data_IF_409484343547
#
_entry.id   IF_409484343547
#
_cell.length_a   1.000
_cell.length_b   1.000
_cell.length_c   1.000
_cell.angle_alpha   90.00
_cell.angle_beta   90.00
_cell.angle_gamma   90.00
#
_symmetry.space_group_name_H-M   'P 1'
#
loop_
_entity.id
_entity.type
_entity.pdbx_description
1 polymer ?
#
# COMPACT_ATOMS: atom_id res chain seq x y z
N UNK A 1 -16.77 17.86 -14.89
CA UNK A 1 -17.34 18.78 -15.55
C UNK A 1 -17.45 18.15 -16.98
N UNK A 2 -18.23 18.08 -17.53
CA UNK A 2 -18.53 17.44 -19.19
C UNK A 2 -20.03 17.34 -19.51
N UNK A 3 -20.38 19.38 -20.28
CA UNK A 3 -21.49 19.30 -20.19
C UNK A 3 -21.86 18.30 -21.40
N UNK A 4 -23.04 17.06 -21.34
CA UNK A 4 -23.90 16.56 -22.53
C UNK A 4 -25.35 16.71 -22.16
N UNK A 5 -25.57 18.51 -22.32
CA UNK A 5 -26.80 18.47 -22.80
C UNK A 5 -27.15 17.79 -24.25
N UNK A 6 -28.02 16.94 -23.93
CA UNK A 6 -28.40 16.31 -25.42
C UNK A 6 -30.35 16.00 -25.06
N UNK A 7 -30.86 17.48 -25.13
CA UNK A 7 -31.81 17.39 -24.99
C UNK A 7 -32.85 16.79 -26.09
N UNK A 8 -33.13 15.63 -25.65
CA UNK A 8 -34.58 15.03 -26.31
C UNK A 8 -35.62 15.65 -25.91
N UNK A 9 -36.23 16.76 -26.49
CA UNK A 9 -37.64 17.30 -26.46
C UNK A 9 -38.36 16.30 -27.41
N UNK A 10 -38.86 15.63 -27.01
CA UNK A 10 -40.21 14.72 -27.41
C UNK A 10 -41.21 15.96 -27.05
N UNK A 11 -41.59 16.95 -27.96
CA UNK A 11 -43.20 17.59 -28.10
C UNK A 11 -44.06 16.84 -28.01
N UNK A 12 -44.43 16.63 -27.04
CA UNK A 12 -45.83 16.03 -26.81
C UNK A 12 -46.70 17.61 -27.20
N UNK A 13 -47.18 17.16 -28.80
CA UNK A 13 -47.98 18.33 -28.70
C UNK A 13 -49.79 18.45 -28.42
N UNK A 14 -50.44 18.46 -27.13
CA UNK A 14 -51.59 18.01 -26.76
C UNK A 14 -52.37 18.84 -26.93
N UNK A 15 -53.56 18.87 -28.21
CA UNK A 15 -54.30 19.68 -28.67
C UNK A 15 -55.42 18.73 -28.44
N UNK A 16 -56.94 18.57 -27.94
CA UNK A 16 -57.91 17.76 -27.89
C UNK A 16 -58.77 18.46 -26.69
N UNK A 17 -59.64 19.59 -27.80
CA UNK A 17 -61.13 19.47 -26.95
C UNK A 17 -61.99 19.35 -27.72
N UNK A 18 -62.98 18.04 -27.24
CA UNK A 18 -64.21 17.59 -27.56
C UNK A 18 -64.63 17.28 -26.54
N UNK A 19 -66.05 17.44 -25.75
CA UNK A 19 -67.10 17.03 -25.04
C UNK A 19 -67.41 15.73 -25.35
N UNK A 20 -67.52 14.87 -24.21
CA UNK A 20 -68.76 14.17 -24.45
C UNK A 20 -69.01 12.44 -23.98
N UNK A 21 -67.84 11.81 -23.82
CA UNK A 21 -67.64 10.88 -23.34
C UNK A 21 -66.02 10.98 -22.24
N UNK A 22 -65.86 11.06 -21.48
CA UNK A 22 -64.19 11.29 -20.83
C UNK A 22 -63.68 9.67 -20.70
N UNK A 23 -63.01 9.69 -22.15
CA UNK A 23 -62.27 8.39 -22.52
C UNK A 23 -61.02 8.45 -20.82
N UNK A 24 -60.88 7.21 -20.55
CA UNK A 24 -59.34 6.70 -19.96
C UNK A 24 -58.04 7.41 -20.37
N UNK A 25 -57.06 7.86 -20.23
CA UNK A 25 -55.80 8.76 -20.72
C UNK A 25 -54.87 7.09 -20.38
N UNK A 26 -55.36 6.25 -20.93
CA UNK A 26 -54.52 4.91 -21.39
C UNK A 26 -53.23 4.65 -22.12
N UNK A 27 -53.38 5.73 -22.81
CA UNK A 27 -51.61 6.38 -23.92
C UNK A 27 -50.77 7.03 -22.88
N UNK A 28 -51.17 7.95 -21.90
CA UNK A 28 -50.06 7.97 -21.18
C UNK A 28 -49.66 7.08 -19.36
N UNK A 29 -51.15 6.63 -19.63
CA UNK A 29 -50.49 5.47 -18.36
C UNK A 29 -49.44 4.90 -18.95
N UNK A 30 -49.88 3.87 -20.09
CA UNK A 30 -49.12 3.43 -20.75
C UNK A 30 -47.34 3.61 -21.20
N UNK A 31 -47.71 4.55 -21.65
CA UNK A 31 -46.15 5.68 -21.84
C UNK A 31 -45.51 5.91 -20.44
N UNK A 32 -45.77 5.90 -19.25
CA UNK A 32 -45.26 6.37 -18.13
C UNK A 32 -44.62 5.07 -17.67
N UNK A 33 -45.09 4.13 -17.59
CA UNK A 33 -45.22 2.83 -16.86
C UNK A 33 -44.21 2.45 -17.53
N UNK A 34 -43.75 2.03 -18.88
CA UNK A 34 -43.33 1.73 -20.12
C UNK A 34 -41.99 2.60 -19.54
N UNK A 35 -41.92 3.81 -19.20
CA UNK A 35 -40.55 4.34 -18.65
C UNK A 35 -40.23 4.12 -17.41
N UNK A 36 -40.84 4.04 -16.48
CA UNK A 36 -40.38 3.08 -15.51
C UNK A 36 -39.54 1.72 -15.55
N UNK A 37 -40.48 0.91 -16.66
CA UNK A 37 -39.92 -0.63 -17.19
C UNK A 37 -38.52 -0.95 -17.28
N UNK A 38 -38.51 0.17 -18.44
CA UNK A 38 -36.65 0.51 -19.13
C UNK A 38 -36.20 0.81 -17.88
N UNK A 39 -36.17 1.60 -16.55
CA UNK A 39 -35.23 1.60 -16.18
C UNK A 39 -35.05 0.65 -14.69
N UNK A 40 -36.01 -0.27 -14.70
CA UNK A 40 -35.73 -1.42 -14.01
C UNK A 40 -34.77 -2.02 -13.28
N UNK A 41 -34.11 -2.39 -14.20
CA UNK A 41 -32.55 -3.54 -14.17
C UNK A 41 -31.69 -2.38 -13.95
N UNK A 42 -31.06 -1.88 -13.88
CA UNK A 42 -30.44 -0.23 -13.33
C UNK A 42 -30.51 -0.21 -12.62
N UNK A 43 -31.96 0.56 -11.64
CA UNK A 43 -32.40 0.81 -11.10
C UNK A 43 -32.66 -0.22 -9.42
N UNK A 44 -32.85 -1.21 -10.04
CA UNK A 44 -32.12 -2.53 -8.62
C UNK A 44 -30.70 -2.36 -9.00
N UNK A 45 -29.89 -1.86 -9.14
CA UNK A 45 -28.04 -1.89 -9.07
C UNK A 45 -28.19 -0.11 -8.37
N UNK A 46 -28.63 0.37 -8.99
CA UNK A 46 -27.81 1.81 -8.42
C UNK A 46 -28.87 2.73 -7.96
N UNK A 47 -30.24 2.59 -8.16
CA UNK A 47 -31.15 3.36 -7.20
C UNK A 47 -32.35 3.14 -6.78
N UNK A 48 -32.07 1.49 -5.77
CA UNK A 48 -33.30 0.77 -5.24
C UNK A 48 -34.23 1.21 -4.17
N UNK A 49 -33.86 2.31 -3.81
CA UNK A 49 -34.97 3.33 -3.21
C UNK A 49 -35.76 3.96 -3.88
N UNK A 50 -35.54 5.11 -4.66
CA UNK A 50 -36.17 5.67 -5.81
C UNK A 50 -37.26 4.93 -6.63
N UNK A 51 -36.63 3.34 -7.14
CA UNK A 51 -37.46 2.77 -7.83
C UNK A 51 -38.41 2.18 -7.47
N UNK A 52 -38.27 1.92 -5.71
CA UNK A 52 -39.74 1.10 -5.10
C UNK A 52 -40.85 2.52 -4.77
N UNK A 53 -39.56 4.15 -4.39
CA UNK A 53 -40.81 4.99 -4.65
C UNK A 53 -41.73 5.28 -5.75
N UNK A 54 -40.94 4.93 -7.51
CA UNK A 54 -41.88 4.89 -8.04
C UNK A 54 -43.51 4.09 -8.47
N UNK A 55 -42.83 2.27 -8.29
CA UNK A 55 -43.70 1.55 -8.11
C UNK A 55 -44.48 1.82 -7.13
N UNK A 56 -44.43 2.78 -5.63
CA UNK A 56 -45.90 3.24 -4.99
C UNK A 56 -46.12 4.06 -5.63
N UNK A 57 -45.91 5.22 -6.55
CA UNK A 57 -46.41 6.15 -7.35
C UNK A 57 -47.50 5.12 -8.50
N UNK A 58 -47.20 4.16 -9.05
CA UNK A 58 -47.60 3.52 -9.49
C UNK A 58 -49.01 2.69 -9.26
N UNK A 59 -48.84 2.57 -7.96
CA UNK A 59 -49.75 1.70 -7.39
C UNK A 59 -50.83 2.31 -7.31
N UNK A 60 -50.62 4.07 -6.32
CA UNK A 60 -51.55 4.81 -6.53
C UNK A 60 -52.28 5.01 -7.72
N UNK A 61 -51.46 5.21 -8.88
CA UNK A 61 -52.34 5.40 -10.36
C UNK A 61 -53.31 4.77 -11.06
N UNK A 62 -52.83 3.34 -10.73
CA UNK A 62 -53.66 2.08 -10.60
C UNK A 62 -54.89 1.77 -9.75
N UNK A 63 -54.75 2.28 -8.18
CA UNK A 63 -55.91 2.35 -7.47
C UNK A 63 -56.92 3.63 -7.94
N UNK A 64 -56.83 4.40 -8.72
CA UNK A 64 -57.60 5.59 -9.41
C UNK A 64 -57.73 4.87 -10.40
N UNK A 65 -57.33 4.56 -11.36
CA UNK A 65 -57.65 3.85 -12.66
C UNK A 65 -58.83 2.96 -12.23
N UNK A 66 -58.99 1.94 -11.61
CA UNK A 66 -60.01 1.19 -10.99
C UNK A 66 -61.30 1.96 -10.10
N UNK A 67 -60.76 2.98 -9.50
CA UNK A 67 -61.81 3.36 -8.82
C UNK A 67 -62.84 4.09 -9.77
N UNK A 68 -62.06 4.46 -10.78
CA UNK A 68 -62.80 5.15 -12.05
C UNK A 68 -63.56 4.64 -12.93
N UNK A 69 -62.72 3.42 -12.93
CA UNK A 69 -63.46 1.88 -13.70
C UNK A 69 -64.92 1.73 -13.21
N UNK A 70 -65.20 1.65 -11.65
CA UNK A 70 -65.57 1.24 -10.85
C UNK A 70 -67.15 2.42 -11.17
N UNK A 71 -66.49 3.84 -10.94
CA UNK A 71 -67.40 4.63 -11.42
C UNK A 71 -68.31 4.85 -12.72
N UNK A 72 -69.98 5.16 -12.36
CA UNK A 72 -70.74 5.45 -13.33
C UNK A 72 -70.31 6.20 -14.25
N UNK A 73 -70.67 6.36 -15.58
CA UNK A 73 -69.86 6.68 -17.10
C UNK A 73 -69.96 7.84 -17.55
N UNK A 74 -70.97 8.17 -16.71
CA UNK A 74 -71.93 10.36 -16.74
C UNK A 74 -70.61 10.73 -15.38
N UNK A 75 -70.28 9.43 -14.69
CA UNK A 75 -69.49 10.64 -13.44
C UNK A 75 -68.38 10.29 -13.33
N UNK A 76 -67.70 10.22 -14.47
CA UNK A 76 -65.99 9.32 -14.55
C UNK A 76 -65.34 11.15 -14.78
N UNK A 77 -64.20 10.97 -13.58
CA UNK A 77 -63.14 12.08 -13.91
C UNK A 77 -61.93 11.77 -14.15
N UNK A 78 -61.68 12.28 -14.73
CA UNK A 78 -59.85 11.83 -15.09
C UNK A 78 -58.98 12.99 -14.57
N UNK A 79 -59.11 14.28 -14.24
CA UNK A 79 -58.41 14.91 -13.45
C UNK A 79 -56.91 14.62 -12.21
N UNK A 80 -57.58 13.42 -11.56
CA UNK A 80 -56.53 13.18 -10.77
C UNK A 80 -55.82 11.90 -11.10
N UNK A 81 -56.25 11.10 -11.81
CA UNK A 81 -55.49 10.47 -12.71
C UNK A 81 -54.26 11.10 -13.67
N UNK A 82 -54.98 12.09 -14.50
CA UNK A 82 -53.72 12.48 -14.51
C UNK A 82 -52.75 13.64 -14.22
N UNK A 83 -52.98 14.23 -12.60
CA UNK A 83 -51.69 14.25 -11.75
C UNK A 83 -51.28 13.21 -11.43
N UNK A 84 -51.47 11.90 -11.08
CA UNK A 84 -51.04 11.05 -10.74
C UNK A 84 -50.32 10.81 -11.76
N UNK A 85 -50.49 10.67 -12.98
CA UNK A 85 -49.40 10.13 -14.35
C UNK A 85 -48.46 11.32 -14.13
N UNK A 86 -48.67 12.39 -14.05
CA UNK A 86 -47.88 13.69 -13.68
C UNK A 86 -46.82 13.07 -12.47
N UNK A 87 -47.22 12.65 -11.02
CA UNK A 87 -46.82 11.98 -10.63
C UNK A 87 -45.52 11.28 -10.36
N UNK A 88 -45.82 10.02 -11.33
CA UNK A 88 -45.09 8.89 -11.93
C UNK A 88 -44.19 9.74 -12.40
N UNK A 89 -44.57 10.18 -13.53
CA UNK A 89 -43.19 10.85 -14.25
C UNK A 89 -42.31 11.51 -13.56
N UNK A 90 -42.64 12.42 -12.54
CA UNK A 90 -41.42 13.28 -11.98
C UNK A 90 -41.02 12.01 -10.93
N UNK A 91 -41.35 10.73 -10.39
CA UNK A 91 -40.92 9.53 -9.77
C UNK A 91 -39.73 9.12 -10.77
N UNK A 92 -40.14 8.73 -11.96
CA UNK A 92 -39.44 7.90 -12.61
C UNK A 92 -37.85 9.30 -12.87
N UNK A 93 -38.21 10.52 -13.17
CA UNK A 93 -37.60 11.29 -13.64
C UNK A 93 -35.98 10.97 -12.71
N UNK A 94 -37.00 11.41 -10.93
CA UNK A 94 -35.95 10.64 -10.22
C UNK A 94 -35.08 9.81 -9.45
N UNK A 95 -35.90 8.21 -10.22
CA UNK A 95 -34.96 7.22 -10.71
C UNK A 95 -33.95 7.62 -11.51
N UNK A 96 -33.95 8.08 -12.79
CA UNK A 96 -32.83 8.33 -13.54
C UNK A 96 -31.85 9.49 -13.00
N UNK A 97 -32.05 10.07 -12.29
CA UNK A 97 -31.52 10.95 -11.53
C UNK A 97 -30.53 10.74 -10.49
N UNK A 98 -31.12 9.53 -9.64
CA UNK A 98 -30.81 8.78 -9.31
C UNK A 98 -29.25 7.57 -9.53
N UNK A 99 -30.02 6.94 -10.71
CA UNK A 99 -28.86 5.84 -11.29
C UNK A 99 -27.51 7.30 -11.77
N UNK A 100 -27.80 8.36 -12.38
CA UNK A 100 -26.39 8.98 -12.76
C UNK A 100 -25.89 9.26 -11.75
N UNK A 101 -26.41 9.97 -10.64
CA UNK A 101 -25.73 10.07 -9.50
C UNK A 101 -24.65 9.27 -8.78
N UNK A 102 -25.37 8.43 -8.98
CA UNK A 102 -24.55 6.81 -8.23
C UNK A 102 -23.50 6.29 -8.96
N UNK A 103 -23.65 6.22 -10.16
CA UNK A 103 -22.72 5.92 -11.21
C UNK A 103 -21.73 6.73 -11.38
N UNK A 104 -21.92 8.43 -11.25
CA UNK A 104 -20.74 9.83 -11.11
C UNK A 104 -20.24 9.13 -9.74
N UNK A 105 -21.08 9.16 -8.67
CA UNK A 105 -19.84 8.94 -7.78
C UNK A 105 -19.36 7.73 -7.71
N UNK A 106 -19.63 6.80 -7.57
CA UNK A 106 -18.28 5.06 -7.82
C UNK A 106 -17.75 5.42 -8.79
N UNK A 107 -17.85 6.42 -10.01
CA UNK A 107 -16.65 6.45 -10.95
C UNK A 107 -15.31 7.51 -10.33
N UNK A 108 -15.83 8.46 -9.55
CA UNK A 108 -15.12 9.15 -8.99
C UNK A 108 -14.07 8.87 -7.72
N UNK A 109 -14.99 7.88 -7.13
CA UNK A 109 -14.32 7.16 -5.92
C UNK A 109 -13.30 6.58 -6.42
N UNK A 110 -13.85 5.49 -7.30
CA UNK A 110 -13.26 4.28 -7.51
C UNK A 110 -11.44 5.16 -8.62
N UNK A 111 -11.76 6.28 -9.06
CA UNK A 111 -10.85 7.17 -9.55
C UNK A 111 -10.21 7.88 -9.00
N UNK A 112 -10.21 7.71 -7.68
CA UNK A 112 -9.48 8.99 -6.01
C UNK A 112 -8.74 7.58 -6.20
N UNK A 113 -9.41 6.23 -5.80
CA UNK A 113 -8.30 5.30 -5.47
C UNK A 113 -7.46 4.48 -6.23
N UNK A 114 -7.95 4.61 -7.25
CA UNK A 114 -6.30 4.44 -8.36
C UNK A 114 -5.67 5.19 -8.41
N UNK A 115 -5.73 6.48 -8.23
CA UNK A 115 -4.93 7.43 -8.09
C UNK A 115 -3.74 7.64 -6.68
N UNK A 116 -4.59 7.54 -5.56
CA UNK A 116 -4.07 7.17 -4.60
C UNK A 116 -3.04 5.55 -4.49
N UNK A 117 -3.63 4.73 -5.22
CA UNK A 117 -2.67 3.48 -5.32
C UNK A 117 -1.18 3.71 -6.29
N UNK A 118 -1.50 4.08 -7.33
CA UNK A 118 -0.59 4.98 -8.36
C UNK A 118 0.89 5.16 -7.23
N UNK A 119 0.13 6.24 -6.65
CA UNK A 119 1.31 7.42 -5.54
C UNK A 119 1.67 6.16 -4.66
N UNK A 120 0.74 5.33 -4.01
CA UNK A 120 1.58 4.64 -2.91
C UNK A 120 2.30 3.53 -3.93
N UNK A 121 2.44 3.00 -4.96
CA UNK A 121 3.24 1.92 -6.14
C UNK A 121 4.86 2.80 -6.66
N UNK A 122 4.23 3.77 -6.86
CA UNK A 122 5.93 5.25 -6.94
C UNK A 122 6.40 5.62 -5.56
N UNK A 123 5.85 5.90 -4.36
CA UNK A 123 6.34 5.61 -3.38
C UNK A 123 7.10 4.41 -2.90
N UNK A 124 6.58 2.85 -2.97
CA UNK A 124 7.40 1.96 -2.74
C UNK A 124 8.33 1.88 -3.65
N UNK A 125 7.88 2.38 -4.87
CA UNK A 125 9.39 1.83 -5.99
C UNK A 125 10.53 3.01 -5.23
N UNK A 126 10.79 4.11 -4.75
CA UNK A 126 11.53 5.20 -4.87
C UNK A 126 12.33 4.56 -3.39
N UNK A 127 11.28 4.06 -2.51
CA UNK A 127 11.95 3.70 -1.03
C UNK A 127 13.15 2.69 -0.98
N UNK A 128 12.39 1.49 -2.47
CA UNK A 128 13.37 0.36 -2.91
C UNK A 128 14.70 1.00 -3.02
N UNK A 129 14.73 1.80 -4.16
CA UNK A 129 16.21 2.35 -4.33
C UNK A 129 16.82 3.41 -3.62
N UNK A 130 16.19 3.65 -2.22
CA UNK A 130 16.77 4.43 -1.67
C UNK A 130 17.28 3.40 -0.09
N UNK A 131 16.98 2.27 -0.27
CA UNK A 131 17.71 1.02 0.32
C UNK A 131 19.24 1.12 -0.13
N UNK A 132 20.07 0.89 0.30
CA UNK A 132 21.65 0.98 0.16
C UNK A 132 21.51 -0.76 -0.19
N UNK A 133 22.43 -1.02 -2.02
CA UNK A 133 22.59 -2.06 -2.05
C UNK A 133 22.84 -3.62 -1.16
N UNK A 134 23.83 -3.13 -0.41
CA UNK A 134 24.75 -4.32 0.29
C UNK A 134 23.39 -4.88 1.67
N UNK A 135 22.23 -3.74 1.72
CA UNK A 135 21.10 -4.21 2.72
C UNK A 135 20.10 -4.84 2.63
N UNK A 136 19.88 -4.79 0.96
CA UNK A 136 18.70 -5.29 -0.04
C UNK A 136 18.83 -6.36 -0.25
N UNK A 137 18.95 -7.88 0.14
CA UNK A 137 18.76 -8.74 -0.57
C UNK A 137 18.09 -9.25 -2.17
N UNK A 138 18.62 -9.14 -2.97
CA UNK A 138 17.94 -9.46 -4.10
C UNK A 138 16.73 -10.00 -4.60
N UNK A 139 16.46 -11.16 -3.38
CA UNK A 139 15.76 -12.23 -3.44
C UNK A 139 14.70 -11.25 -3.15
N UNK A 140 14.70 -10.70 -2.02
CA UNK A 140 13.35 -9.62 -1.87
C UNK A 140 13.14 -8.59 -2.29
N UNK A 141 14.27 -8.12 -2.90
CA UNK A 141 13.82 -6.87 -3.82
C UNK A 141 12.59 -7.20 -5.36
N UNK A 142 13.21 -8.39 -5.49
CA UNK A 142 12.45 -9.20 -6.36
C UNK A 142 10.96 -9.77 -6.35
N UNK A 143 11.05 -9.80 -4.97
CA UNK A 143 9.33 -10.43 -4.69
C UNK A 143 8.73 -8.91 -4.41
N UNK A 144 9.15 -8.23 -3.71
CA UNK A 144 8.77 -6.77 -3.72
C UNK A 144 8.09 -5.91 -5.64
N UNK A 145 9.33 -6.20 -6.43
CA UNK A 145 9.04 -5.53 -7.54
C UNK A 145 7.60 -6.59 -8.18
N UNK A 146 7.55 -7.89 -7.77
CA UNK A 146 6.52 -8.74 -8.31
C UNK A 146 5.36 -8.14 -7.86
N UNK A 147 5.27 -8.10 -6.37
CA UNK A 147 3.71 -7.45 -5.91
C UNK A 147 3.29 -6.09 -6.57
N UNK A 148 4.81 -5.30 -7.05
CA UNK A 148 4.11 -4.02 -7.26
C UNK A 148 3.47 -3.83 -8.59
N UNK A 149 3.89 -5.04 -9.60
CA UNK A 149 3.56 -5.36 -10.79
C UNK A 149 1.97 -6.24 -10.83
N UNK A 150 2.11 -6.73 -9.63
CA UNK A 150 0.46 -7.87 -9.59
C UNK A 150 -0.50 -6.30 -9.31
N UNK A 151 0.22 -5.14 -8.31
CA UNK A 151 -0.57 -3.76 -8.28
C UNK A 151 -1.28 -3.38 -9.19
N UNK A 152 -0.26 -3.24 -9.99
CA UNK A 152 -0.39 -2.43 -11.42
C UNK A 152 -1.21 -3.10 -12.60
N UNK A 153 -1.09 -4.59 -12.47
CA UNK A 153 -2.20 -5.39 -13.30
C UNK A 153 -3.63 -5.29 -12.80
N UNK A 154 -3.94 -5.14 -11.39
CA UNK A 154 -4.96 -5.11 -11.01
C UNK A 154 -5.25 -3.50 -11.10
N UNK A 155 -4.52 -2.47 -11.31
CA UNK A 155 -5.43 -1.01 -11.55
C UNK A 155 -5.40 -1.20 -13.06
N UNK A 156 -4.88 -1.56 -13.82
CA UNK A 156 -5.28 -2.06 -15.20
C UNK A 156 -6.77 -3.02 -15.76
N UNK A 157 -7.02 -3.84 -14.46
CA UNK A 157 -8.50 -4.61 -14.66
C UNK A 157 -9.10 -3.57 -13.95
N UNK A 158 -9.11 -2.94 -12.82
CA UNK A 158 -9.63 -1.38 -12.56
C UNK A 158 -10.51 -0.58 -14.08
N UNK A 159 -9.71 -0.15 -14.61
CA UNK A 159 -9.71 0.19 -15.47
C UNK A 159 -10.44 -0.34 -16.74
N UNK A 160 -10.25 -1.59 -17.03
CA UNK A 160 -11.50 -2.05 -18.07
C UNK A 160 -12.69 -2.01 -17.40
N UNK A 161 -13.10 -2.21 -16.16
CA UNK A 161 -14.05 -2.48 -15.29
C UNK A 161 -14.51 -1.51 -15.48
N UNK A 162 -13.94 -0.45 -14.99
CA UNK A 162 -14.94 1.35 -15.37
C UNK A 162 -15.23 1.22 -17.06
N UNK A 163 -14.10 1.15 -17.87
CA UNK A 163 -14.39 1.18 -19.11
C UNK A 163 -15.96 0.49 -19.55
N UNK A 164 -16.36 -0.38 -18.87
CA UNK A 164 -17.76 -1.11 -18.95
C UNK A 164 -18.61 -1.01 -18.38
N UNK A 165 -18.24 -0.41 -17.98
CA UNK A 165 -19.38 0.19 -16.68
C UNK A 165 -19.77 -0.67 -15.33
N UNK A 166 -19.19 -1.79 -14.75
CA UNK A 166 -19.35 -2.69 -14.08
C UNK A 166 -18.31 -1.59 -12.63
N UNK A 167 -19.13 -0.87 -12.10
CA UNK A 167 -18.70 0.52 -11.27
C UNK A 167 -18.19 0.17 -9.82
N UNK A 168 -18.89 -1.08 -9.34
CA UNK A 168 -18.87 -1.64 -7.95
C UNK A 168 -17.94 -2.76 -8.19
N UNK A 169 -17.79 -4.12 -9.16
CA UNK A 169 -16.69 -4.51 -9.17
C UNK A 169 -15.43 -3.51 -9.48
N UNK A 170 -15.62 -2.34 -10.26
CA UNK A 170 -14.13 -1.69 -10.38
C UNK A 170 -13.76 -1.19 -9.03
N UNK A 171 -14.82 -0.77 -8.07
CA UNK A 171 -14.36 -0.16 -7.00
C UNK A 171 -13.64 -1.29 -5.88
N UNK A 172 -14.19 -2.10 -5.56
CA UNK A 172 -13.94 -3.21 -5.34
C UNK A 172 -12.45 -3.33 -5.44
N UNK A 173 -12.26 -3.57 -6.91
CA UNK A 173 -10.43 -3.96 -7.48
C UNK A 173 -9.76 -2.67 -6.96
N UNK A 174 -9.90 -1.63 -7.17
CA UNK A 174 -9.17 -0.52 -7.21
C UNK A 174 -9.05 -0.22 -5.27
N UNK A 175 -9.98 -0.91 -4.51
CA UNK A 175 -9.56 -0.82 -3.15
C UNK A 175 -8.62 -2.05 -2.64
N UNK A 176 -9.17 -2.97 -3.18
CA UNK A 176 -7.56 -4.22 -3.56
C UNK A 176 -6.68 -3.84 -3.50
N UNK A 177 -6.20 -3.01 -4.65
CA UNK A 177 -5.26 -2.93 -5.26
C UNK A 177 -4.45 -1.85 -4.80
N UNK A 178 -5.09 -0.79 -3.65
CA UNK A 178 -4.40 0.51 -2.80
C UNK A 178 -4.29 -0.41 -1.56
N UNK A 179 -5.15 -1.33 -0.90
CA UNK A 179 -4.91 -2.48 0.11
C UNK A 179 -3.46 -2.89 -0.23
N UNK A 180 -3.40 -3.78 -1.22
CA UNK A 180 -2.26 -4.24 -1.60
C UNK A 180 -0.63 -3.47 -1.75
N UNK A 181 -0.82 -2.32 -1.80
CA UNK A 181 0.06 -1.26 -2.81
C UNK A 181 0.54 -0.99 -1.14
N UNK A 182 -0.30 -0.44 0.00
CA UNK A 182 0.00 0.05 1.40
C UNK A 182 0.68 -1.01 1.84
N UNK A 183 0.61 -2.49 2.20
CA UNK A 183 0.73 -3.97 2.50
C UNK A 183 2.64 -3.44 2.20
N UNK A 184 2.23 -3.40 0.53
CA UNK A 184 4.41 -3.49 0.46
C UNK A 184 4.51 -2.41 0.71
N UNK A 185 4.38 -1.02 0.73
CA UNK A 185 4.91 0.53 1.94
C UNK A 185 5.26 -0.19 3.24
N UNK A 186 4.09 -0.59 3.89
CA UNK A 186 4.60 -1.22 5.02
C UNK A 186 5.07 -2.13 5.43
N UNK A 187 6.04 -3.46 4.49
CA UNK A 187 6.78 -4.07 4.52
C UNK A 187 7.97 -3.60 4.03
N UNK A 188 8.26 -2.65 3.08
CA UNK A 188 9.42 -1.98 3.33
C UNK A 188 9.87 -1.00 4.29
N UNK A 189 9.21 -0.36 4.42
CA UNK A 189 8.98 0.01 6.16
C UNK A 189 9.55 -0.35 7.38
N UNK A 190 8.96 -1.71 7.40
CA UNK A 190 9.74 -2.70 8.67
C UNK A 190 11.04 -3.24 8.48
N UNK A 191 10.91 -3.36 7.22
CA UNK A 191 12.64 -3.96 6.95
C UNK A 191 13.43 -2.90 6.76
N UNK A 192 13.62 -1.66 6.30
CA UNK A 192 14.18 -0.46 6.71
C UNK A 192 14.51 0.04 8.43
N UNK A 193 13.67 -0.10 9.19
CA UNK A 193 13.77 -0.25 10.86
C UNK A 193 14.65 -0.93 11.21
N UNK A 194 14.42 -2.71 10.87
CA UNK A 194 15.09 -3.19 10.93
C UNK A 194 16.26 -3.21 10.54
N UNK A 195 16.60 -3.01 9.37
CA UNK A 195 17.77 -2.72 9.09
C UNK A 195 19.02 -1.57 10.28
N UNK A 196 18.54 -0.79 9.85
CA UNK A 196 18.64 0.35 10.95
C UNK A 196 18.89 -0.17 12.20
N UNK A 197 18.10 -0.57 12.99
CA UNK A 197 18.26 -1.32 14.15
C UNK A 197 19.63 -2.02 14.25
N UNK A 198 20.10 -3.04 13.13
CA UNK A 198 20.73 -3.95 13.21
C UNK A 198 22.36 -3.31 13.14
N UNK A 199 22.13 -2.15 12.07
CA UNK A 199 23.54 -1.08 12.20
C UNK A 199 23.49 -0.34 13.38
N UNK A 200 22.81 -0.08 14.26
CA UNK A 200 22.69 0.87 15.64
C UNK A 200 23.65 -0.57 16.38
N UNK A 201 22.63 -1.66 16.34
CA UNK A 201 23.49 -2.49 17.08
C UNK A 201 24.68 -3.15 16.79
N UNK A 202 25.04 -3.17 15.69
CA UNK A 202 26.86 -3.11 15.12
C UNK A 202 27.74 -2.23 15.20
N UNK A 203 27.05 -1.41 15.17
CA UNK A 203 28.05 -0.30 16.19
C UNK A 203 28.16 -0.22 17.58
N UNK A 204 27.10 -0.35 18.18
CA UNK A 204 27.19 -1.16 19.80
C UNK A 204 27.86 -1.91 20.05
N UNK A 205 27.84 -2.91 19.35
CA UNK A 205 28.69 -3.90 19.61
C UNK A 205 30.60 -3.76 19.70
N UNK A 206 30.81 -2.81 18.35
CA UNK A 206 32.25 -2.21 18.06
C UNK A 206 32.76 -1.60 19.60
N UNK A 207 31.43 -0.59 19.41
CA UNK A 207 31.89 0.22 20.96
C UNK A 207 32.26 -0.59 21.90
N UNK A 208 31.56 -1.29 22.30
CA UNK A 208 32.08 -2.66 23.56
C UNK A 208 33.44 -3.02 23.74
N UNK A 209 33.85 -3.74 22.45
CA UNK A 209 35.17 -3.86 21.85
C UNK A 209 34.59 -5.90 21.49
N UNK A 210 33.20 -5.71 21.19
CA UNK A 210 32.87 -6.91 20.32
C UNK A 210 33.06 -7.04 19.28
N UNK A 211 33.79 -8.26 18.74
CA UNK A 211 33.94 -8.75 17.54
C UNK A 211 33.73 -10.17 16.91
N UNK A 212 33.48 -9.96 16.03
CA UNK A 212 33.25 -11.74 14.96
C UNK A 212 34.69 -12.05 14.90
N UNK A 213 35.42 -13.08 14.42
CA UNK A 213 36.38 -13.48 13.61
C UNK A 213 36.24 -15.11 13.08
N UNK A 214 35.82 -14.55 11.25
CA UNK A 214 34.94 -15.24 10.56
C UNK A 214 35.66 -16.58 9.98
N UNK A 215 37.00 -16.90 10.89
CA UNK A 215 37.60 -18.20 10.73
C UNK A 215 38.46 -18.92 11.66
N UNK A 216 39.18 -19.88 11.94
CA UNK A 216 39.91 -20.44 12.88
C UNK A 216 41.55 -19.34 12.61
N UNK A 217 42.06 -19.18 13.94
CA UNK A 217 43.14 -18.53 13.90
C UNK A 217 44.24 -19.10 14.88
N UNK A 218 45.76 -18.50 14.59
CA UNK A 218 46.16 -18.60 15.37
C UNK A 218 46.51 -17.52 16.49
N UNK A 219 45.99 -17.32 18.55
CA UNK A 219 46.37 -16.48 18.85
C UNK A 219 47.94 -16.77 19.44
N UNK A 220 48.62 -16.20 19.88
CA UNK A 220 49.97 -16.91 20.91
C UNK A 220 50.37 -18.09 20.42
N UNK A 221 50.18 -18.78 19.21
CA UNK A 221 50.61 -19.73 18.51
C UNK A 221 49.43 -21.02 18.71
N UNK A 222 48.25 -21.14 19.59
CA UNK A 222 46.96 -21.50 20.09
C UNK A 222 45.86 -21.57 19.24
N UNK A 223 45.12 -22.28 18.81
CA UNK A 223 43.80 -22.28 18.14
C UNK A 223 42.90 -21.69 18.92
N UNK A 224 42.41 -20.25 18.23
CA UNK A 224 41.04 -19.13 18.43
C UNK A 224 40.35 -19.96 17.20
N UNK A 225 38.60 -20.52 17.59
CA UNK A 225 37.64 -20.85 17.06
C UNK A 225 37.24 -19.27 15.89
N UNK A 226 36.76 -19.82 15.46
CA UNK A 226 35.42 -18.82 14.60
C UNK A 226 34.58 -18.41 15.23
N UNK A 227 34.14 -17.45 15.99
CA UNK A 227 33.09 -17.16 16.81
C UNK A 227 33.15 -15.34 16.96
N UNK A 228 32.22 -15.38 17.46
CA UNK A 228 32.34 -13.39 18.93
C UNK A 228 32.84 -13.75 20.32
N UNK A 229 33.74 -12.81 20.33
CA UNK A 229 34.65 -12.49 21.28
C UNK A 229 34.22 -10.80 21.84
N UNK A 230 34.63 -10.67 23.15
CA UNK A 230 34.92 -9.47 23.57
C UNK A 230 36.22 -9.44 23.76
N UNK A 231 36.61 -7.99 23.62
CA UNK A 231 38.56 -7.65 23.42
C UNK A 231 38.33 -6.69 24.82
N UNK A 232 39.45 -7.55 25.61
CA UNK A 232 39.58 -7.03 26.96
C UNK A 232 41.30 -6.76 26.76
N UNK A 233 41.84 -5.45 27.23
CA UNK A 233 42.99 -5.15 27.38
C UNK A 233 43.57 -6.00 28.84
N UNK A 234 44.45 -6.88 28.81
CA UNK A 234 44.91 -7.47 29.88
C UNK A 234 46.06 -6.79 30.70
N UNK A 235 45.49 -6.95 32.39
CA UNK A 235 46.42 -6.28 33.02
C UNK A 235 47.88 -6.26 33.80
N UNK A 236 48.46 -7.49 32.96
CA UNK A 236 49.48 -7.78 32.92
C UNK A 236 50.03 -7.85 31.26
N UNK A 237 51.70 -7.65 30.85
CA UNK A 237 52.30 -8.15 29.85
C UNK A 237 53.56 -7.41 29.88
N UNK A 238 54.68 -7.55 28.67
CA UNK A 238 55.77 -7.19 28.71
C UNK A 238 56.11 -5.98 28.71
N UNK A 239 56.25 -5.27 29.79
CA UNK A 239 56.87 -3.97 30.19
C UNK A 239 57.50 -2.79 29.20
N UNK A 240 57.80 -3.72 27.76
CA UNK A 240 58.10 -2.62 26.49
C UNK A 240 58.09 -3.85 25.38
N UNK A 241 57.35 -3.14 23.99
CA UNK A 241 56.72 -4.05 22.97
C UNK A 241 55.36 -4.19 22.49
N UNK A 242 54.66 -4.47 23.79
CA UNK A 242 53.26 -4.55 23.10
C UNK A 242 52.68 -4.94 24.33
N UNK A 243 51.10 -5.07 23.90
CA UNK A 243 49.74 -5.26 25.32
C UNK A 243 49.47 -6.28 24.59
N UNK A 244 49.09 -7.53 26.06
CA UNK A 244 48.01 -8.46 25.57
C UNK A 244 46.60 -7.86 25.30
N UNK A 245 46.01 -8.54 24.41
CA UNK A 245 45.02 -8.08 23.80
C UNK A 245 44.03 -9.83 24.60
N UNK A 246 42.94 -9.62 25.54
CA UNK A 246 42.39 -11.21 25.71
C UNK A 246 41.02 -10.97 24.67
N UNK A 247 41.08 -12.68 24.10
CA UNK A 247 39.94 -12.93 23.26
C UNK A 247 38.69 -13.44 24.34
N UNK A 248 37.45 -13.08 24.55
CA UNK A 248 36.57 -13.56 26.27
C UNK A 248 35.49 -13.98 24.95
N UNK A 249 35.15 -15.40 25.61
CA UNK A 249 34.03 -15.98 24.93
C UNK A 249 33.24 -16.02 26.40
N UNK A 250 31.85 -16.02 26.89
CA UNK A 250 31.18 -16.17 27.57
C UNK A 250 31.73 -15.52 29.01
N UNK A 251 32.52 -16.51 29.82
CA UNK A 251 33.37 -15.60 31.80
C UNK A 251 34.54 -16.61 31.20
N UNK A 252 34.82 -17.42 29.50
CA UNK A 252 36.37 -17.25 29.86
C UNK A 252 37.53 -16.76 29.07
N UNK A 253 38.49 -16.40 29.26
CA UNK A 253 39.30 -16.01 28.36
C UNK A 253 39.74 -17.41 27.13
N UNK A 254 39.31 -17.17 26.05
CA UNK A 254 39.38 -18.17 25.08
C UNK A 254 40.68 -18.07 24.33
N UNK A 255 41.53 -17.07 23.94
CA UNK A 255 42.96 -17.09 23.87
C UNK A 255 43.53 -15.40 23.89
N UNK A 256 44.87 -15.21 23.37
CA UNK A 256 45.25 -13.85 24.09
C UNK A 256 45.89 -13.73 22.52
N UNK A 257 46.36 -12.70 22.22
CA UNK A 257 47.09 -11.64 21.12
C UNK A 257 48.40 -10.89 21.63
N UNK A 258 49.29 -10.91 21.62
CA UNK A 258 49.94 -10.15 21.63
C UNK A 258 49.70 -8.59 20.69
N UNK A 259 49.24 -7.02 20.85
CA UNK A 259 48.75 -6.41 20.27
C UNK A 259 50.22 -5.28 19.92
N UNK A 260 50.79 -4.73 19.05
CA UNK A 260 51.28 -3.54 18.59
C UNK A 260 50.47 -2.93 19.03
N UNK A 261 51.07 -1.97 20.04
CA UNK A 261 50.24 -0.70 20.70
C UNK A 261 50.99 0.72 19.54
N UNK A 262 49.94 1.48 18.89
CA UNK A 262 50.48 2.89 18.07
C UNK A 262 48.80 3.71 18.93
N UNK A 263 49.60 4.98 19.11
CA UNK A 263 49.18 6.22 19.29
C UNK A 263 48.43 6.54 18.17
N UNK A 264 46.92 7.05 18.21
CA UNK A 264 45.90 7.90 17.12
C UNK A 264 47.08 9.04 16.32
N UNK A 265 47.69 9.81 16.66
CA UNK A 265 48.76 10.49 16.06
C UNK A 265 49.84 9.72 14.78
N UNK A 266 50.09 8.56 15.52
CA UNK A 266 51.03 7.93 14.26
C UNK A 266 49.76 6.72 13.47
N UNK A 267 48.90 6.65 13.74
CA UNK A 267 48.00 5.62 12.68
C UNK A 267 48.16 5.88 11.33
N UNK A 268 47.96 7.20 11.02
CA UNK A 268 48.01 7.49 9.04
C UNK A 268 48.84 7.14 8.48
N UNK A 269 50.19 6.45 9.33
CA UNK A 269 51.30 5.55 8.97
C UNK A 269 51.05 4.07 8.33
N UNK A 270 50.04 3.80 9.12
CA UNK A 270 49.75 2.41 9.39
C UNK A 270 48.49 1.89 9.13
N UNK A 271 47.41 2.75 8.64
CA UNK A 271 46.30 2.53 8.24
C UNK A 271 45.68 3.64 7.26
N UNK A 272 45.15 3.39 6.03
CA UNK A 272 44.35 4.30 4.99
C UNK A 272 43.21 4.69 5.28
N UNK A 273 42.42 3.54 6.55
CA UNK A 273 41.10 3.15 6.47
C UNK A 273 40.37 3.78 7.39
N UNK A 274 41.34 5.33 7.89
CA UNK A 274 40.89 6.62 8.85
C UNK A 274 40.88 5.64 10.43
N UNK A 275 40.79 7.12 11.29
CA UNK A 275 41.02 6.70 13.00
C UNK A 275 39.87 5.77 13.73
N UNK A 276 39.86 4.66 14.33
CA UNK A 276 39.05 4.29 15.30
C UNK A 276 39.34 4.94 16.56
N UNK A 277 37.48 5.16 17.00
CA UNK A 277 37.79 5.68 18.80
C UNK A 277 36.87 5.07 19.15
N UNK A 278 37.94 4.12 20.31
CA UNK A 278 36.55 3.70 21.20
C UNK A 278 36.08 2.48 20.88
N UNK A 279 36.29 1.59 19.52
CA UNK A 279 35.74 0.76 18.75
C UNK A 279 36.96 -0.53 18.44
N UNK A 280 36.12 -1.42 18.33
CA UNK A 280 36.75 -2.57 18.05
C UNK A 280 36.50 -2.57 16.40
N UNK A 281 37.56 -3.70 15.44
CA UNK A 281 37.22 -3.73 14.10
C UNK A 281 38.09 -5.00 13.32
N UNK A 282 37.35 -6.01 13.16
CA UNK A 282 38.38 -6.94 12.32
C UNK A 282 38.41 -6.63 10.90
N UNK A 283 39.94 -6.68 9.92
CA UNK A 283 40.24 -6.58 8.64
C UNK A 283 40.66 -8.27 8.57
N UNK A 284 39.77 -8.49 7.44
CA UNK A 284 40.76 -9.90 6.53
C UNK A 284 41.24 -9.38 6.03
N UNK A 285 43.09 -9.44 5.74
CA UNK A 285 43.76 -9.25 4.42
C UNK A 285 44.23 -10.14 3.88
N UNK A 286 44.47 -10.13 2.77
CA UNK A 286 45.25 -10.79 1.63
C UNK A 286 44.21 -12.09 1.25
N UNK A 287 43.10 -11.54 0.40
CA UNK A 287 42.26 -13.06 0.27
C UNK A 287 42.13 -14.41 1.41
N UNK A 288 42.01 -13.39 2.81
CA UNK A 288 41.54 -14.25 4.38
C UNK A 288 43.09 -14.97 4.39
N UNK A 289 44.13 -15.08 4.00
CA UNK A 289 44.90 -15.20 4.70
C UNK A 289 45.34 -15.11 5.94
N UNK A 290 45.26 -13.40 6.25
CA UNK A 290 45.85 -13.28 7.63
C UNK A 290 44.15 -12.62 8.01
N UNK A 291 44.30 -12.63 9.59
CA UNK A 291 42.59 -11.65 10.31
C UNK A 291 43.80 -10.59 10.98
N UNK A 292 43.11 -9.17 11.18
CA UNK A 292 43.67 -8.36 11.96
C UNK A 292 42.46 -7.95 12.58
N UNK A 293 42.62 -7.55 13.92
CA UNK A 293 42.12 -7.13 15.07
C UNK A 293 42.42 -5.84 15.61
N UNK A 294 41.80 -5.03 15.31
CA UNK A 294 42.12 -3.46 15.53
C UNK A 294 40.76 -3.35 17.09
N UNK A 295 41.36 -3.05 18.04
CA UNK A 295 40.93 -2.51 19.20
C UNK A 295 41.56 -0.85 19.27
N UNK A 296 40.74 0.22 19.36
CA UNK A 296 41.30 1.63 19.75
C UNK A 296 40.61 2.10 21.25
N UNK A 297 41.40 2.07 22.16
CA UNK A 297 40.46 2.67 23.55
C UNK A 297 41.53 3.91 24.11
N UNK A 298 40.73 4.86 24.29
CA UNK A 298 41.01 6.03 25.00
C UNK A 298 42.66 6.93 23.94
N UNK A 299 42.11 6.60 22.55
CA UNK A 299 43.06 7.30 21.64
C UNK A 299 44.68 6.23 21.39
N UNK A 300 44.27 5.26 21.90
CA UNK A 300 45.15 4.23 22.07
C UNK A 300 44.64 3.12 20.94
N UNK A 301 45.45 2.77 20.24
CA UNK A 301 45.53 1.44 19.03
C UNK A 301 46.28 0.32 19.45
N UNK A 302 45.58 -0.83 19.18
CA UNK A 302 46.03 -1.99 19.82
C UNK A 302 45.79 -3.20 18.45
N UNK A 303 46.62 -3.22 18.08
CA UNK A 303 46.17 -4.43 16.28
C UNK A 303 46.74 -5.66 16.80
N UNK A 304 46.31 -6.94 16.96
CA UNK A 304 46.62 -8.06 16.74
C UNK A 304 46.71 -8.88 15.50
N UNK A 305 47.33 -9.73 15.01
CA UNK A 305 47.84 -10.30 13.96
C UNK A 305 47.58 -11.61 14.08
N UNK A 306 46.69 -12.50 13.55
CA UNK A 306 46.38 -13.70 13.55
C UNK A 306 46.44 -14.22 12.32
N UNK A 307 47.59 -15.45 12.07
CA UNK A 307 47.33 -16.18 11.27
C UNK A 307 46.24 -17.18 11.42
N UNK A 308 45.87 -18.01 10.09
CA UNK A 308 44.95 -19.08 10.05
C UNK A 308 45.71 -19.78 10.72
N UNK A 309 44.73 -21.21 11.37
CA UNK A 309 44.92 -22.22 12.31
C UNK A 309 45.28 -23.22 11.19
#
# INVERSE_FOLDING_TARGET
>A
MSNRILLTLLTASLAFMTSGCAEAPMGPVDAVKARLAAVESEAETYASEAYGNAEDAVGQLDTELEAQAQSFALLRDYERTNELIGSVGMAVDAVEEAIDSEKQRLRTEAGRVVSSAEEEVATARVSITEIAEDDLPEEQAMVWESDLNDVESSLGETGRLLAGEQLFDAQREANSALASAQGVNSGISSFVAEVERLREEAVARRARGEITIPSAVLADGEELAAGMYLLRLADDGPESMGRWVEFVSGDSVAGRGLAVVISDGEMSEVSESGLLRNEARVVVLKEADYVRVWLNRDGVNYLVHLPPA
#
